data_IF_559112412541
#
_entry.id   IF_559112412541
#
_cell.length_a   1.000
_cell.length_b   1.000
_cell.length_c   1.000
_cell.angle_alpha   90.00
_cell.angle_beta   90.00
_cell.angle_gamma   90.00
#
_symmetry.space_group_name_H-M   'P 1'
#
loop_
_entity.id
_entity.type
_entity.pdbx_description
1 polymer ?
#
# COMPACT_ATOMS: atom_id res chain seq x y z
N UNK A 1 5.66 13.17 -6.29
CA UNK A 1 7.06 12.75 -5.78
C UNK A 1 8.08 13.55 -5.47
N UNK A 2 7.70 14.59 -4.50
CA UNK A 2 8.28 15.53 -4.03
C UNK A 2 10.14 14.73 -3.33
N UNK A 3 11.22 15.13 -3.91
CA UNK A 3 12.02 15.32 -3.08
C UNK A 3 12.65 14.35 -2.49
N UNK A 4 12.98 13.50 -2.86
CA UNK A 4 14.17 12.53 -2.17
C UNK A 4 15.38 12.93 -3.26
N UNK A 5 15.41 13.94 -3.60
CA UNK A 5 16.57 14.04 -4.27
C UNK A 5 17.81 14.72 -3.27
N UNK A 6 18.60 13.90 -3.24
CA UNK A 6 19.84 14.06 -2.72
C UNK A 6 20.74 14.39 -3.94
N UNK A 7 20.58 13.42 -4.94
CA UNK A 7 21.64 14.33 -5.97
C UNK A 7 21.08 13.99 -7.80
N UNK A 8 21.80 14.55 -8.45
CA UNK A 8 20.81 13.96 -9.91
C UNK A 8 21.37 12.62 -10.10
N UNK A 9 22.30 12.06 -9.44
CA UNK A 9 22.78 10.95 -10.25
C UNK A 9 21.53 9.79 -9.70
N UNK A 10 20.94 10.01 -8.48
CA UNK A 10 19.53 9.13 -8.19
C UNK A 10 18.75 9.30 -9.52
N UNK A 11 18.57 10.37 -10.37
CA UNK A 11 17.55 10.41 -11.55
C UNK A 11 18.25 10.08 -13.28
N UNK A 12 19.33 9.63 -13.06
CA UNK A 12 19.78 9.03 -14.34
C UNK A 12 19.90 7.32 -13.96
N UNK A 13 19.86 6.99 -12.95
CA UNK A 13 19.72 5.28 -12.97
C UNK A 13 18.68 4.81 -12.15
N UNK A 14 17.37 5.61 -12.36
CA UNK A 14 16.05 5.05 -12.20
C UNK A 14 15.27 3.64 -13.67
N UNK A 15 15.36 2.87 -12.94
CA UNK A 15 14.65 1.88 -13.82
C UNK A 15 13.12 1.65 -13.40
N UNK A 16 12.44 1.85 -14.07
CA UNK A 16 10.83 1.76 -13.84
C UNK A 16 10.69 0.03 -13.79
N UNK A 17 10.14 -0.41 -13.30
CA UNK A 17 9.86 -1.76 -13.37
C UNK A 17 8.26 -2.21 -13.19
N UNK A 18 7.73 -3.27 -13.66
CA UNK A 18 6.27 -3.19 -13.51
C UNK A 18 5.63 -4.37 -12.55
N UNK A 19 4.77 -4.37 -11.47
CA UNK A 19 4.98 -5.82 -10.63
C UNK A 19 4.89 -7.34 -11.41
N UNK A 20 5.41 -8.23 -11.15
CA UNK A 20 5.91 -9.46 -11.80
C UNK A 20 7.23 -9.72 -12.95
N UNK A 21 8.01 -8.17 -13.06
CA UNK A 21 9.31 -7.90 -13.94
C UNK A 21 10.17 -8.92 -13.34
N UNK A 22 10.98 -9.18 -14.18
CA UNK A 22 12.53 -9.59 -13.87
C UNK A 22 13.64 -8.97 -14.40
N UNK A 23 14.49 -8.01 -13.46
CA UNK A 23 15.74 -6.87 -14.17
C UNK A 23 16.84 -7.61 -13.61
N UNK A 24 17.99 -7.53 -14.36
CA UNK A 24 19.15 -7.72 -14.04
C UNK A 24 20.08 -6.97 -13.77
N UNK A 25 20.82 -6.40 -12.06
CA UNK A 25 21.64 -5.77 -11.98
C UNK A 25 23.01 -5.74 -11.50
N UNK A 26 23.88 -6.53 -12.73
CA UNK A 26 25.18 -7.23 -12.18
C UNK A 26 24.93 -8.26 -12.30
N UNK A 27 25.33 -8.83 -10.77
CA UNK A 27 25.20 -10.27 -10.51
C UNK A 27 23.67 -11.13 -10.12
N UNK A 28 22.65 -9.99 -9.79
CA UNK A 28 21.64 -10.05 -9.01
C UNK A 28 20.74 -9.83 -10.69
N UNK A 29 19.75 -11.33 -10.80
CA UNK A 29 18.82 -11.51 -11.21
C UNK A 29 17.11 -11.02 -10.13
N UNK A 30 16.84 -10.14 -10.13
CA UNK A 30 15.76 -9.39 -9.06
C UNK A 30 14.60 -9.59 -10.14
N UNK A 31 13.66 -10.55 -9.46
CA UNK A 31 11.47 -10.55 -9.62
C UNK A 31 11.02 -9.67 -8.41
N UNK A 32 10.19 -8.57 -9.16
CA UNK A 32 9.21 -7.72 -8.03
C UNK A 32 8.26 -8.64 -8.23
N UNK A 33 7.40 -9.59 -7.04
CA UNK A 33 6.62 -10.16 -6.66
C UNK A 33 5.11 -9.42 -6.10
N UNK A 34 4.04 -8.77 -6.62
CA UNK A 34 2.89 -8.19 -5.84
C UNK A 34 2.96 -9.18 -4.47
N UNK A 35 2.73 -8.18 -3.79
CA UNK A 35 2.17 -8.53 -2.18
C UNK A 35 1.55 -7.12 -1.61
N UNK A 36 0.21 -7.92 -1.19
CA UNK A 36 -0.28 -6.75 -0.49
C UNK A 36 0.25 -5.83 1.02
N UNK A 37 -0.09 -4.90 1.19
CA UNK A 37 0.17 -4.06 1.96
C UNK A 37 -1.23 -2.92 1.92
N UNK A 38 -0.56 -1.97 3.18
CA UNK A 38 -1.81 -0.19 3.01
C UNK A 38 -1.20 0.32 2.23
N UNK A 39 -0.22 0.50 1.60
CA UNK A 39 0.76 1.20 0.67
C UNK A 39 0.83 -0.01 -0.65
N UNK A 40 0.10 1.54 -1.17
CA UNK A 40 -0.11 0.31 -2.88
C UNK A 40 0.76 0.01 -3.53
N UNK A 41 1.04 -0.98 -4.69
CA UNK A 41 1.64 -1.62 -5.29
C UNK A 41 3.25 -2.00 -4.80
N UNK A 42 2.93 -2.54 -3.12
CA UNK A 42 4.54 -3.16 -2.51
C UNK A 42 4.66 -4.13 -3.39
N UNK A 43 6.06 -5.01 -3.62
CA UNK A 43 6.59 -5.87 -4.17
C UNK A 43 7.76 -6.26 -3.28
N UNK A 44 7.50 -7.72 -2.56
CA UNK A 44 8.61 -8.58 -2.24
C UNK A 44 9.47 -9.30 -3.80
N UNK A 45 10.94 -8.98 -2.93
CA UNK A 45 11.78 -9.22 -4.08
C UNK A 45 12.29 -10.35 -3.74
N UNK A 46 12.65 -11.39 -4.80
CA UNK A 46 13.69 -12.36 -5.14
C UNK A 46 14.33 -12.39 -5.98
N UNK A 47 15.50 -12.11 -5.32
CA UNK A 47 17.01 -11.43 -5.70
C UNK A 47 17.83 -13.29 -5.78
N UNK A 48 17.94 -12.85 -6.89
CA UNK A 48 19.13 -14.74 -7.50
C UNK A 48 20.46 -13.97 -7.93
N UNK A 49 21.25 -14.74 -7.53
CA UNK A 49 22.34 -14.71 -7.31
C UNK A 49 23.15 -16.33 -8.50
N UNK A 50 24.22 -16.98 -8.67
CA UNK A 50 25.09 -17.91 -9.04
C UNK A 50 25.11 -18.79 -7.86
N UNK A 51 24.97 -18.30 -6.61
CA UNK A 51 25.49 -19.15 -5.29
C UNK A 51 23.83 -18.85 -4.45
N UNK A 52 22.75 -17.98 -4.96
CA UNK A 52 22.05 -17.91 -3.79
C UNK A 52 21.11 -17.44 -4.13
N UNK A 53 19.79 -17.71 -3.50
CA UNK A 53 18.53 -16.92 -3.60
C UNK A 53 18.19 -16.37 -2.29
N UNK A 54 17.47 -15.40 -2.23
CA UNK A 54 16.74 -14.34 -1.28
C UNK A 54 15.34 -13.84 -1.50
N UNK A 55 14.67 -14.04 -0.56
CA UNK A 55 13.48 -13.32 -0.64
C UNK A 55 13.43 -11.82 0.30
N UNK A 56 13.12 -11.22 0.12
CA UNK A 56 12.87 -9.91 0.82
C UNK A 56 11.42 -9.50 0.65
N UNK A 57 10.86 -10.03 1.78
CA UNK A 57 9.22 -9.43 1.44
C UNK A 57 8.74 -7.63 1.42
N UNK A 58 9.66 -6.58 1.71
CA UNK A 58 9.19 -5.39 2.36
C UNK A 58 8.57 -5.61 3.47
N UNK A 59 7.62 -4.45 3.62
CA UNK A 59 6.35 -4.64 4.18
C UNK A 59 5.21 -5.09 3.97
N UNK A 60 4.58 -6.13 4.61
CA UNK A 60 4.01 -6.67 3.67
C UNK A 60 2.48 -7.43 4.84
N UNK A 61 1.50 -7.86 4.09
CA UNK A 61 -0.04 -8.18 4.93
C UNK A 61 -0.22 -9.26 3.86
N UNK A 62 -0.55 -10.53 4.41
CA UNK A 62 -1.55 -11.34 3.13
C UNK A 62 -3.04 -10.47 3.56
N UNK A 63 -3.31 -9.74 2.32
CA UNK A 63 -5.01 -9.63 2.47
C UNK A 63 -5.62 -10.41 0.96
N UNK A 64 -6.84 -11.05 1.58
CA UNK A 64 -7.41 -11.79 0.09
C UNK A 64 -8.41 -10.95 -0.45
N UNK A 65 -8.64 -9.61 0.12
CA UNK A 65 -9.90 -8.78 0.00
C UNK A 65 -9.21 -7.55 0.16
N UNK A 66 -7.73 -6.90 -0.70
CA UNK A 66 -7.36 -6.12 -0.92
C UNK A 66 -8.59 -4.95 -1.47
N UNK A 67 -8.61 -3.61 -0.89
CA UNK A 67 -9.22 -2.21 -1.49
C UNK A 67 -8.62 -1.69 -2.50
N UNK A 68 -7.79 -1.73 -2.71
CA UNK A 68 -6.66 -0.99 -3.60
C UNK A 68 -5.47 -2.47 -3.88
N UNK A 69 -5.02 -1.82 -5.36
CA UNK A 69 -3.97 -2.92 -5.83
C UNK A 69 -4.75 -4.22 -6.28
N UNK A 70 -3.88 -5.53 -6.76
CA UNK A 70 -3.71 -6.73 -7.20
C UNK A 70 -4.03 -7.66 -5.35
N UNK A 71 -4.28 -8.83 -5.88
CA UNK A 71 -4.49 -9.83 -4.76
C UNK A 71 -2.94 -10.57 -4.82
N UNK A 72 -2.53 -10.83 -3.43
CA UNK A 72 -1.13 -11.44 -3.88
C UNK A 72 -1.20 -13.14 -4.11
N UNK A 73 0.01 -13.82 -4.47
CA UNK A 73 -0.79 -14.80 -5.29
C UNK A 73 0.07 -15.75 -4.18
N UNK A 74 -0.27 -16.61 -3.73
CA UNK A 74 0.47 -17.87 -2.69
C UNK A 74 0.74 -18.65 -4.42
N UNK A 75 0.43 -18.72 -5.42
CA UNK A 75 0.64 -20.03 -6.07
C UNK A 75 2.49 -19.46 -6.53
N UNK A 76 2.75 -17.92 -6.68
CA UNK A 76 3.97 -17.52 -6.85
C UNK A 76 5.06 -17.62 -5.77
N UNK A 77 4.44 -17.48 -4.79
CA UNK A 77 5.05 -18.26 -3.44
C UNK A 77 6.04 -19.40 -3.06
N UNK A 78 4.63 -20.03 -3.25
CA UNK A 78 5.25 -21.65 -3.31
C UNK A 78 6.11 -22.04 -4.47
N UNK A 79 5.69 -21.52 -5.85
CA UNK A 79 6.83 -21.88 -7.08
C UNK A 79 8.46 -21.41 -6.60
N UNK A 80 8.43 -20.46 -5.74
CA UNK A 80 9.81 -19.74 -5.57
C UNK A 80 10.40 -20.70 -4.20
N UNK A 81 9.13 -21.29 -3.00
CA UNK A 81 9.74 -22.11 -2.63
C UNK A 81 10.56 -23.72 -2.89
N UNK A 82 9.55 -24.01 -4.17
CA UNK A 82 10.28 -25.19 -4.64
C UNK A 82 11.08 -24.94 -5.70
N UNK A 83 11.88 -23.36 -6.08
CA UNK A 83 13.02 -23.51 -6.35
C UNK A 83 14.01 -23.52 -5.48
N UNK A 84 14.03 -23.52 -4.26
CA UNK A 84 14.73 -23.12 -3.30
C UNK A 84 14.98 -21.63 -2.66
N UNK A 85 14.70 -21.32 -1.27
CA UNK A 85 15.29 -20.28 -0.92
C UNK A 85 16.12 -20.47 0.26
N UNK A 86 17.53 -19.74 0.51
CA UNK A 86 18.62 -19.98 1.49
C UNK A 86 18.64 -19.08 2.20
N UNK A 87 17.81 -17.87 1.81
CA UNK A 87 17.45 -16.84 3.65
C UNK A 87 15.96 -15.89 2.83
N UNK A 88 15.26 -15.78 4.03
CA UNK A 88 14.11 -15.02 4.32
C UNK A 88 14.68 -13.87 4.86
N UNK A 89 14.24 -12.63 4.13
CA UNK A 89 14.42 -11.40 5.13
C UNK A 89 12.94 -10.73 5.05
N UNK A 90 12.36 -10.92 6.28
CA UNK A 90 10.61 -10.34 6.02
C UNK A 90 10.64 -9.54 7.33
N UNK A 91 9.71 -8.49 7.36
CA UNK A 91 9.14 -7.90 8.08
C UNK A 91 8.06 -8.75 9.16
N UNK A 92 8.33 -8.32 10.09
CA UNK A 92 8.41 -8.91 11.70
C UNK A 92 7.71 -7.87 12.68
N UNK A 93 6.91 -6.93 12.26
CA UNK A 93 6.29 -5.98 12.86
C UNK A 93 5.47 -6.47 14.00
N UNK A 94 4.55 -7.18 13.35
CA UNK A 94 3.34 -7.54 14.36
C UNK A 94 3.91 -9.45 14.67
N UNK A 95 5.32 -9.72 14.98
CA UNK A 95 5.54 -11.41 14.97
C UNK A 95 4.94 -12.03 16.31
N UNK A 96 4.93 -11.21 17.45
CA UNK A 96 4.62 -11.38 18.35
C UNK A 96 3.05 -11.21 18.41
N UNK A 97 2.05 -11.07 17.98
CA UNK A 97 0.99 -10.83 17.64
C UNK A 97 0.43 -11.85 17.80
N UNK A 98 -0.67 -12.87 18.36
CA UNK A 98 -1.61 -13.69 17.96
C UNK A 98 -2.91 -13.33 17.30
N UNK A 99 -3.18 -14.49 16.23
CA UNK A 99 -4.12 -13.95 14.92
C UNK A 99 -3.78 -13.81 13.70
N UNK A 100 -4.52 -12.60 12.98
CA UNK A 100 -4.56 -12.01 12.01
C UNK A 100 -5.15 -10.99 11.58
N UNK A 101 -4.32 -10.34 11.07
CA UNK A 101 -4.54 -9.02 10.56
C UNK A 101 -6.21 -8.95 9.40
N UNK A 102 -7.02 -8.21 10.16
CA UNK A 102 -8.34 -8.74 9.48
C UNK A 102 -7.87 -7.56 7.50
N UNK A 103 -8.67 -8.23 6.60
CA UNK A 103 -8.76 -7.44 5.68
C UNK A 103 -9.42 -5.87 5.29
N UNK A 104 -8.44 -4.98 4.34
CA UNK A 104 -8.97 -3.76 4.38
C UNK A 104 -10.62 -3.45 4.05
N UNK A 105 -11.11 -4.80 3.39
CA UNK A 105 -12.92 -5.33 3.41
C UNK A 105 -13.32 -5.25 4.20
N UNK A 106 -12.99 -5.92 5.18
CA UNK A 106 -13.71 -6.30 6.61
C UNK A 106 -13.56 -5.08 7.27
N UNK A 107 -12.94 -4.33 7.35
CA UNK A 107 -12.11 -2.57 8.18
C UNK A 107 -13.30 -1.92 7.84
N UNK A 108 -12.98 -1.93 6.20
CA UNK A 108 -14.53 -1.17 5.73
C UNK A 108 -15.67 -1.09 5.97
N UNK A 109 -16.23 -2.42 6.41
CA UNK A 109 -17.66 -2.65 6.96
C UNK A 109 -17.88 -2.15 8.60
N UNK A 110 -16.88 -2.39 9.26
CA UNK A 110 -16.29 -2.00 10.73
C UNK A 110 -16.58 -0.17 10.74
N UNK A 111 -15.37 0.21 9.73
CA UNK A 111 -16.00 1.77 9.49
C UNK A 111 -17.21 2.41 9.34
N UNK A 112 -18.01 2.06 8.56
CA UNK A 112 -18.89 2.16 8.10
C UNK A 112 -20.12 2.01 8.93
N UNK A 113 -20.43 0.96 9.78
CA UNK A 113 -20.60 0.99 11.12
C UNK A 113 -20.52 2.21 12.11
N UNK A 114 -20.03 2.44 12.26
CA UNK A 114 -19.27 3.12 13.45
C UNK A 114 -19.91 4.84 13.09
N UNK A 115 -19.22 4.71 12.10
CA UNK A 115 -18.83 6.71 10.95
C UNK A 115 -20.81 6.60 11.04
N UNK A 116 -21.78 5.55 10.72
CA UNK A 116 -23.06 5.80 10.08
C UNK A 116 -23.82 6.11 11.75
N UNK A 117 -22.82 5.71 12.96
CA UNK A 117 -23.82 6.34 14.43
C UNK A 117 -23.66 7.29 14.96
N UNK A 118 -22.60 7.87 14.33
CA UNK A 118 -22.18 9.20 14.77
C UNK A 118 -22.75 10.57 14.32
N UNK A 119 -23.16 11.59 15.03
CA UNK A 119 -24.71 12.38 14.57
C UNK A 119 -23.04 13.71 14.26
N UNK A 120 -22.34 13.74 14.97
CA UNK A 120 -21.25 14.78 14.99
C UNK A 120 -20.02 14.95 13.60
N UNK A 121 -18.77 15.62 14.04
CA UNK A 121 -17.78 15.44 13.36
C UNK A 121 -17.17 13.63 13.61
N UNK A 122 -16.78 13.29 12.63
CA UNK A 122 -15.57 11.98 12.96
C UNK A 122 -14.15 12.49 12.13
N UNK A 123 -13.27 12.28 13.32
CA UNK A 123 -12.06 12.53 13.03
C UNK A 123 -11.44 10.68 12.93
N UNK A 124 -10.89 10.15 12.16
CA UNK A 124 -9.76 9.00 11.55
C UNK A 124 -8.34 9.43 11.91
N UNK A 125 -8.28 8.89 12.49
CA UNK A 125 -6.22 8.36 12.54
C UNK A 125 -5.95 7.35 11.82
N UNK A 126 -4.80 7.84 10.66
CA UNK A 126 -4.56 6.58 9.69
C UNK A 126 -3.11 6.72 9.50
N UNK A 127 -2.25 5.70 8.89
CA UNK A 127 -1.57 6.11 8.22
C UNK A 127 -1.39 7.33 6.93
N UNK A 128 -0.45 8.00 6.46
CA UNK A 128 -0.85 8.85 5.41
C UNK A 128 -0.61 7.44 4.14
N UNK A 129 0.21 6.98 4.09
CA UNK A 129 0.02 5.80 2.85
C UNK A 129 -0.58 4.96 2.69
N UNK A 130 -1.71 5.17 3.83
CA UNK A 130 -3.03 3.83 3.53
C UNK A 130 -4.03 4.55 2.47
N UNK A 131 -4.11 4.68 1.32
CA UNK A 131 -4.76 4.72 0.34
C UNK A 131 -5.61 3.98 0.19
N UNK A 132 -5.84 2.59 0.16
CA UNK A 132 -7.23 2.12 0.76
C UNK A 132 -7.72 2.55 1.54
N UNK A 133 -7.32 3.28 3.15
CA UNK A 133 -8.62 3.57 4.19
C UNK A 133 -9.11 5.08 3.45
N UNK A 134 -8.18 6.16 2.45
CA UNK A 134 -8.37 7.01 2.02
C UNK A 134 -9.85 6.70 0.85
N UNK A 135 -9.80 5.95 0.23
CA UNK A 135 -10.66 5.34 -0.29
C UNK A 135 -11.97 4.94 0.31
N UNK A 136 -11.71 4.00 1.33
CA UNK A 136 -13.01 3.62 2.36
C UNK A 136 -13.45 4.65 2.57
N UNK A 137 -12.76 5.44 3.44
CA UNK A 137 -13.57 6.76 3.79
C UNK A 137 -13.83 8.21 3.01
N UNK A 138 -13.68 7.17 1.37
CA UNK A 138 -14.59 8.58 0.82
C UNK A 138 -15.82 7.68 0.60
N UNK A 139 -15.56 6.85 0.15
CA UNK A 139 -17.04 6.06 -0.18
C UNK A 139 -18.09 5.90 1.04
N UNK A 140 -17.79 6.04 2.31
CA UNK A 140 -18.40 5.90 3.69
C UNK A 140 -19.08 7.48 3.47
N UNK A 141 -18.13 8.46 3.42
CA UNK A 141 -18.61 10.10 3.64
C UNK A 141 -19.57 9.76 1.99
N UNK A 142 -19.49 9.85 1.08
CA UNK A 142 -20.74 9.71 -0.08
C UNK A 142 -21.93 9.11 0.42
N UNK A 143 -21.21 7.76 1.13
CA UNK A 143 -23.09 7.27 1.95
C UNK A 143 -23.78 7.65 2.87
N UNK A 144 -22.91 8.29 3.73
CA UNK A 144 -24.03 8.64 4.43
C UNK A 144 -23.89 10.32 4.28
N UNK A 145 -23.59 10.84 3.58
CA UNK A 145 -24.37 12.66 2.83
C UNK A 145 -23.13 13.58 3.51
N UNK A 146 -21.47 12.77 4.49
CA UNK A 146 -20.79 14.06 4.52
C UNK A 146 -19.65 14.08 3.69
N UNK A 147 -19.27 15.13 4.38
CA UNK A 147 -18.24 15.57 3.65
C UNK A 147 -16.51 14.93 4.32
N UNK A 148 -15.56 14.99 3.20
CA UNK A 148 -14.55 13.93 3.54
C UNK A 148 -13.10 15.28 3.74
N UNK A 149 -12.36 15.73 4.48
CA UNK A 149 -11.09 16.47 4.64
C UNK A 149 -10.10 15.72 4.39
N UNK A 150 -9.03 15.71 3.73
CA UNK A 150 -7.79 15.18 4.23
C UNK A 150 -6.84 15.95 4.83
N UNK A 151 -6.01 15.73 6.44
CA UNK A 151 -5.50 16.83 7.11
C UNK A 151 -4.00 16.17 6.59
N UNK A 152 -2.74 17.43 7.04
CA UNK A 152 -1.61 16.66 6.85
C UNK A 152 -1.29 16.57 5.96
N UNK A 153 0.33 17.30 5.63
CA UNK A 153 0.98 17.48 4.07
C UNK A 153 1.04 16.47 3.87
N UNK A 154 1.67 14.91 4.42
CA UNK A 154 1.71 13.97 3.96
C UNK A 154 0.49 13.33 3.07
N UNK A 155 -0.37 12.87 3.94
CA UNK A 155 -1.42 12.49 3.60
C UNK A 155 -2.41 13.13 2.71
N UNK A 156 -2.06 14.51 1.97
CA UNK A 156 -2.84 15.47 1.08
C UNK A 156 -1.82 15.03 -0.29
N UNK A 157 -0.45 15.21 -0.15
CA UNK A 157 0.85 14.46 -1.32
C UNK A 157 0.49 13.21 -1.27
N UNK A 158 0.39 12.19 -0.19
CA UNK A 158 -0.17 10.48 -0.76
C UNK A 158 -1.46 10.60 -1.75
N UNK A 159 -2.68 11.40 -1.44
CA UNK A 159 -3.59 11.61 -2.18
C UNK A 159 -3.73 11.74 -3.67
N UNK A 160 -3.02 13.34 -3.69
CA UNK A 160 -2.65 13.24 -5.01
C UNK A 160 -1.91 12.38 -5.91
N UNK A 161 -0.69 12.05 -5.41
CA UNK A 161 -0.01 11.14 -6.11
C UNK A 161 -0.84 9.52 -6.65
N UNK A 162 -1.47 9.52 -5.17
CA UNK A 162 -2.62 7.97 -6.04
C UNK A 162 -3.68 8.03 -6.77
N UNK A 163 -4.43 9.42 -6.99
CA UNK A 163 -5.04 10.04 -8.49
C UNK A 163 -4.20 10.10 -9.13
N UNK A 164 -3.23 10.69 -8.96
CA UNK A 164 -2.13 10.91 -10.23
C UNK A 164 -1.81 9.43 -11.37
N UNK A 165 -1.75 8.34 -10.46
CA UNK A 165 -1.44 6.98 -10.92
C UNK A 165 -2.88 6.35 -10.99
N UNK A 166 -3.75 6.67 -10.57
CA UNK A 166 -5.34 5.72 -10.76
C UNK A 166 -5.45 5.31 -9.79
N UNK A 167 -5.17 5.15 -8.67
CA UNK A 167 -5.19 4.30 -7.07
C UNK A 167 -6.33 5.31 -6.15
N UNK A 168 -6.71 6.36 -6.66
CA UNK A 168 -7.93 6.82 -6.16
C UNK A 168 -8.64 7.15 -7.31
N UNK A 169 -10.18 7.21 -7.22
CA UNK A 169 -10.64 7.83 -8.01
C UNK A 169 -10.90 9.31 -8.64
N UNK A 170 -11.33 9.96 -9.47
CA UNK A 170 -11.13 11.77 -9.53
C UNK A 170 -12.39 11.84 -8.85
N UNK A 171 -13.38 11.19 -8.55
CA UNK A 171 -14.26 11.75 -7.60
C UNK A 171 -13.92 11.64 -6.55
N UNK A 172 -12.56 11.48 -5.79
CA UNK A 172 -12.51 11.81 -4.34
C UNK A 172 -11.91 13.09 -4.78
N UNK A 173 -12.30 13.64 -4.36
CA UNK A 173 -12.60 15.78 -3.34
C UNK A 173 -12.83 15.64 -2.33
N UNK A 174 -11.73 15.73 -1.77
CA UNK A 174 -11.97 16.31 -0.36
C UNK A 174 -11.66 17.53 -0.14
N UNK A 175 -12.44 18.29 0.70
CA UNK A 175 -12.51 19.49 0.84
C UNK A 175 -11.56 20.01 0.95
N UNK A 176 -11.58 21.44 0.97
CA UNK A 176 -9.78 22.00 1.76
C UNK A 176 -9.81 22.39 3.39
N UNK A 177 -8.84 22.17 4.07
CA UNK A 177 -8.54 21.71 5.44
C UNK A 177 -9.13 23.25 5.61
N UNK A 178 -9.13 24.11 5.45
CA UNK A 178 -9.60 25.73 5.49
C UNK A 178 -11.41 25.56 6.15
N UNK A 179 -11.94 24.87 5.21
CA UNK A 179 -13.12 25.01 5.02
C UNK A 179 -14.12 23.62 6.08
N UNK A 180 -13.28 22.87 7.09
CA UNK A 180 -13.61 22.29 7.51
C UNK A 180 -13.91 22.64 9.48
N UNK A 181 -13.64 23.96 9.62
CA UNK A 181 -13.75 24.23 11.03
C UNK A 181 -15.16 25.06 11.04
N UNK A 182 -15.62 25.07 10.09
CA UNK A 182 -17.38 25.45 9.84
C UNK A 182 -18.34 25.34 9.34
#
# INVERSE_FOLDING_TARGET
IGRLVGSEMCIRDRIEIEPGEEIKIGPFDIECIPITHSTPETCALSITTSRSRILHTADWKIDADPVVGAAWSAKRFRELGDKGIDAVICDSTNALRAGYTPSEGEVAAGLRQVIQRCEGRVVVGCFSSNVARMQILASIAQLTGRYLGVMGRSAAGMARCAQQVGLLPDSFQPIHPEHLGY
#
